data_IF_190663044062
#
_entry.id   IF_190663044062
#
_cell.length_a   1.000
_cell.length_b   1.000
_cell.length_c   1.000
_cell.angle_alpha   90.00
_cell.angle_beta   90.00
_cell.angle_gamma   90.00
#
_symmetry.space_group_name_H-M   'P 1'
#
loop_
_entity.id
_entity.type
_entity.pdbx_description
1 polymer ?
#
# COMPACT_ATOMS: atom_id res chain seq x y z
N UNK A 1 11.78 -3.57 -10.03
CA UNK A 1 11.85 -3.37 -8.37
C UNK A 1 10.55 -4.04 -8.15
N UNK A 2 9.46 -3.73 -8.30
CA UNK A 2 7.99 -4.96 -7.87
C UNK A 2 7.58 -5.52 -8.95
N UNK A 3 7.22 -6.61 -8.82
CA UNK A 3 6.31 -7.51 -9.57
C UNK A 3 5.24 -7.50 -9.48
N UNK A 4 4.47 -7.45 -8.27
CA UNK A 4 3.08 -7.01 -8.40
C UNK A 4 2.59 -6.28 -7.02
N UNK A 5 1.27 -5.46 -6.81
CA UNK A 5 0.68 -5.00 -5.26
C UNK A 5 -0.26 -5.37 -5.40
N UNK A 6 -0.25 -6.19 -4.32
CA UNK A 6 -1.86 -6.68 -3.97
C UNK A 6 -2.03 -5.84 -2.55
N UNK A 7 -3.66 -5.47 -2.60
CA UNK A 7 -4.30 -4.44 -1.61
C UNK A 7 -5.09 -4.88 -1.47
N UNK A 8 -5.56 -4.31 0.12
CA UNK A 8 -6.87 -4.05 0.99
C UNK A 8 -7.69 -3.58 1.90
N UNK A 9 -8.70 -2.96 1.81
CA UNK A 9 -9.16 -2.42 2.98
C UNK A 9 -10.50 -2.91 3.65
N UNK A 10 -10.53 -2.65 4.70
CA UNK A 10 -12.13 -3.35 5.27
C UNK A 10 -12.79 -1.55 5.98
N UNK A 11 -13.87 -1.51 5.74
CA UNK A 11 -14.48 -0.66 5.75
C UNK A 11 -16.27 -1.24 6.71
N UNK A 12 -16.78 -0.46 7.47
CA UNK A 12 -18.15 -1.48 7.96
C UNK A 12 -18.94 -0.43 6.84
N UNK A 13 -20.30 -1.43 7.16
CA UNK A 13 -21.80 -0.94 5.99
C UNK A 13 -22.52 0.10 6.66
N UNK A 14 -21.69 0.80 7.71
CA UNK A 14 -22.45 2.57 7.75
C UNK A 14 -21.45 3.60 6.96
N UNK A 15 -20.52 3.19 6.79
CA UNK A 15 -18.91 3.68 6.16
C UNK A 15 -19.94 4.06 4.22
N UNK A 16 -19.63 5.28 3.97
CA UNK A 16 -19.81 5.70 2.89
C UNK A 16 -18.82 4.36 1.84
N UNK A 17 -19.06 3.49 1.08
CA UNK A 17 -18.34 2.76 -0.08
C UNK A 17 -17.70 3.68 -0.93
N UNK A 18 -18.38 4.58 -1.47
CA UNK A 18 -17.37 5.55 -2.81
C UNK A 18 -16.66 6.47 -1.98
N UNK A 19 -16.78 6.69 -0.75
CA UNK A 19 -15.18 7.49 -0.54
C UNK A 19 -14.66 6.59 -0.21
N UNK A 20 -14.53 5.24 0.13
CA UNK A 20 -13.26 3.95 0.24
C UNK A 20 -12.67 3.93 -0.89
N UNK A 21 -13.73 3.55 -2.06
CA UNK A 21 -13.20 3.25 -2.84
C UNK A 21 -12.21 4.35 -3.67
N UNK A 22 -13.11 5.69 -3.60
CA UNK A 22 -11.82 7.04 -3.48
C UNK A 22 -10.39 6.65 -3.32
N UNK A 23 -10.89 6.95 -2.20
CA UNK A 23 -9.72 6.46 -1.28
C UNK A 23 -8.59 5.49 -1.98
N UNK A 24 -8.74 4.13 -2.03
CA UNK A 24 -8.25 3.67 -2.90
C UNK A 24 -8.04 4.07 -4.41
N UNK A 25 -8.47 4.50 -5.03
CA UNK A 25 -8.12 4.99 -6.29
C UNK A 25 -6.68 5.53 -6.44
N UNK A 26 -6.98 6.95 -5.17
CA UNK A 26 -6.18 7.99 -4.78
C UNK A 26 -4.47 7.32 -4.17
N UNK A 27 -4.90 6.11 -4.21
CA UNK A 27 -3.27 5.67 -3.74
C UNK A 27 -3.14 4.49 -5.05
N UNK A 28 -3.80 4.13 -5.72
CA UNK A 28 -3.63 2.94 -6.84
C UNK A 28 -4.64 3.52 -8.25
N UNK A 29 -4.21 4.54 -8.78
CA UNK A 29 -5.63 5.24 -9.34
C UNK A 29 -6.12 4.46 -10.80
N UNK A 30 -5.12 3.33 -11.04
CA UNK A 30 -6.03 2.19 -11.63
C UNK A 30 -6.38 1.32 -11.02
N UNK A 31 -6.74 1.02 -10.31
CA UNK A 31 -6.92 -0.10 -9.30
C UNK A 31 -8.39 -0.53 -9.52
N UNK A 32 -9.75 -1.75 -9.58
CA UNK A 32 -10.75 -1.93 -9.70
C UNK A 32 -10.95 -3.33 -8.69
N UNK A 33 -11.19 -2.62 -7.62
CA UNK A 33 -11.35 -3.25 -6.16
C UNK A 33 -12.31 -4.35 -6.28
N UNK A 34 -12.41 -5.59 -6.07
CA UNK A 34 -13.60 -6.10 -5.72
C UNK A 34 -14.05 -6.41 -4.58
N UNK A 35 -15.37 -6.71 -3.92
CA UNK A 35 -16.28 -6.48 -3.19
C UNK A 35 -16.29 -7.93 -2.44
N UNK A 36 -16.29 -7.57 -1.27
CA UNK A 36 -16.78 -8.91 -0.32
C UNK A 36 -17.08 -8.76 0.84
N UNK A 37 -18.42 -9.27 1.29
CA UNK A 37 -18.86 -9.44 2.36
C UNK A 37 -18.53 -10.28 3.50
N UNK A 38 -17.47 -10.27 3.99
CA UNK A 38 -16.92 -10.47 5.32
C UNK A 38 -17.82 -11.54 6.53
N UNK A 39 -18.41 -10.41 6.76
CA UNK A 39 -19.44 -10.36 8.12
C UNK A 39 -20.14 -9.61 8.00
N UNK A 40 -21.45 -10.38 8.49
CA UNK A 40 -22.51 -9.41 8.81
C UNK A 40 -23.37 -9.81 9.53
N UNK A 41 -24.15 -9.28 10.73
CA UNK A 41 -25.28 -9.48 11.12
C UNK A 41 -25.66 -8.13 11.36
N UNK A 42 -27.10 -8.56 10.49
CA UNK A 42 -27.70 -7.09 10.41
C UNK A 42 -27.04 -5.89 9.95
N UNK A 43 -27.02 -4.62 10.40
CA UNK A 43 -26.21 -3.48 10.05
C UNK A 43 -24.88 -3.53 10.00
N UNK A 44 -24.79 -4.74 10.79
CA UNK A 44 -23.27 -4.60 10.87
C UNK A 44 -22.41 -5.55 10.50
N UNK A 45 -22.57 -4.93 8.76
CA UNK A 45 -21.75 -5.79 7.70
C UNK A 45 -19.93 -5.12 8.22
N UNK A 46 -18.89 -6.53 7.90
CA UNK A 46 -17.65 -6.08 7.46
C UNK A 46 -17.69 -6.04 6.23
N UNK A 47 -16.89 -5.10 5.01
CA UNK A 47 -16.66 -5.48 3.75
C UNK A 47 -15.23 -5.28 3.48
N UNK A 48 -14.75 -5.86 2.79
CA UNK A 48 -13.48 -5.70 2.37
C UNK A 48 -13.28 -6.11 0.60
N UNK A 49 -12.44 -4.67 0.39
CA UNK A 49 -12.55 -4.18 -1.06
C UNK A 49 -10.72 -4.55 -1.40
N UNK A 50 -10.95 -5.52 -1.76
CA UNK A 50 -9.41 -5.45 -2.62
C UNK A 50 -9.08 -6.03 -3.92
N UNK A 51 -7.59 -5.61 -4.26
CA UNK A 51 -7.18 -5.96 -5.55
C UNK A 51 -5.64 -6.89 -5.69
N UNK A 52 -5.24 -6.79 -6.93
CA UNK A 52 -4.13 -7.49 -7.10
C UNK A 52 -3.92 -6.06 -8.98
N UNK A 53 -2.87 -5.86 -8.83
CA UNK A 53 -2.25 -5.74 -9.81
C UNK A 53 -0.65 -6.17 -10.50
N UNK A 54 0.13 -6.61 -11.46
CA UNK A 54 1.09 -7.23 -11.75
C UNK A 54 1.59 -6.07 -12.98
N UNK A 55 0.34 -5.37 -13.13
CA UNK A 55 1.32 -4.32 -14.77
C UNK A 55 1.98 -3.59 -14.60
N UNK A 56 2.52 -3.73 -15.59
CA UNK A 56 3.91 -3.16 -15.10
C UNK A 56 3.57 -1.28 -15.46
N UNK A 57 2.88 -0.83 -16.01
CA UNK A 57 2.41 0.52 -16.45
C UNK A 57 1.84 1.10 -14.92
N UNK A 58 1.05 0.12 -14.63
CA UNK A 58 0.53 0.40 -13.25
C UNK A 58 1.86 0.82 -12.14
N UNK A 59 2.43 -0.58 -12.14
CA UNK A 59 3.77 -0.59 -10.92
C UNK A 59 4.17 0.87 -10.85
N UNK A 60 4.28 0.96 -12.21
CA UNK A 60 5.94 2.22 -12.39
C UNK A 60 4.51 3.61 -11.81
N UNK A 61 3.47 3.94 -12.02
CA UNK A 61 2.56 4.76 -11.43
C UNK A 61 2.77 5.09 -10.16
N UNK A 62 2.44 3.83 -9.31
CA UNK A 62 2.17 3.95 -8.31
C UNK A 62 3.76 3.79 -7.71
N UNK A 63 5.00 3.62 -8.43
CA UNK A 63 6.30 4.08 -7.87
C UNK A 63 6.74 5.55 -8.02
N UNK A 64 5.82 6.02 -9.46
CA UNK A 64 6.02 7.42 -8.88
C UNK A 64 5.29 8.14 -7.77
N UNK A 65 4.09 7.97 -7.27
CA UNK A 65 3.41 8.33 -6.78
C UNK A 65 4.40 8.18 -5.37
N UNK A 66 5.26 7.89 -4.75
CA UNK A 66 6.07 7.43 -3.66
C UNK A 66 6.44 8.68 -3.70
N UNK A 67 6.89 9.66 -4.64
CA UNK A 67 7.72 10.97 -4.02
C UNK A 67 6.93 11.85 -3.71
N UNK A 68 5.29 12.04 -3.30
CA UNK A 68 4.60 12.42 -2.97
C UNK A 68 4.66 12.16 -1.24
N UNK A 69 5.11 11.15 -1.27
CA UNK A 69 5.31 10.95 0.58
C UNK A 69 6.19 12.14 1.32
N UNK A 70 5.55 12.74 2.08
CA UNK A 70 6.60 13.25 3.17
C UNK A 70 7.85 12.81 3.24
N UNK A 71 9.12 13.93 3.53
CA UNK A 71 10.47 13.40 3.38
C UNK A 71 10.27 12.43 4.84
N UNK A 72 9.71 12.91 6.15
CA UNK A 72 9.82 12.29 7.13
C UNK A 72 9.10 11.01 7.24
N UNK A 73 8.30 11.27 6.60
CA UNK A 73 7.67 9.45 6.59
C UNK A 73 8.49 9.04 5.89
N UNK A 74 9.36 9.12 5.00
CA UNK A 74 9.80 8.41 3.95
C UNK A 74 11.55 7.45 5.04
N UNK A 75 11.63 8.66 5.47
CA UNK A 75 12.63 8.53 6.42
C UNK A 75 12.71 7.48 7.95
N UNK A 76 11.40 7.68 8.48
CA UNK A 76 10.64 6.70 9.24
C UNK A 76 10.14 5.30 8.98
N UNK A 77 10.08 4.83 7.22
CA UNK A 77 9.66 3.66 6.21
C UNK A 77 10.97 3.26 6.19
N UNK A 78 12.14 3.86 6.14
CA UNK A 78 13.52 3.42 5.96
C UNK A 78 14.16 2.70 7.25
N UNK A 79 13.77 3.72 8.41
CA UNK A 79 14.64 3.04 9.26
C UNK A 79 13.77 2.05 9.72
N UNK A 80 12.34 1.88 9.73
CA UNK A 80 11.69 0.59 10.07
C UNK A 80 11.81 -0.76 9.13
N UNK A 81 12.15 -0.43 7.69
CA UNK A 81 11.98 -1.21 6.46
C UNK A 81 11.87 -2.72 6.92
N UNK A 82 13.28 -3.42 8.09
CA UNK A 82 13.59 -4.55 7.67
C UNK A 82 12.34 -4.85 9.42
N UNK A 83 11.18 -4.36 9.60
CA UNK A 83 9.96 -4.80 10.10
C UNK A 83 8.92 -4.73 9.38
N UNK A 84 9.29 -4.17 8.28
CA UNK A 84 8.23 -4.08 6.97
C UNK A 84 8.47 -5.23 5.97
N UNK A 85 9.33 -6.07 5.90
CA UNK A 85 9.55 -6.33 4.97
C UNK A 85 9.55 -8.08 5.76
N UNK A 86 9.11 -9.18 4.95
CA UNK A 86 8.86 -10.66 5.24
C UNK A 86 9.74 -11.36 5.13
N UNK A 87 10.07 -12.60 5.25
CA UNK A 87 11.22 -13.33 4.47
C UNK A 87 10.84 -13.97 3.12
N UNK A 88 9.93 -13.91 2.77
CA UNK A 88 10.02 -14.02 1.05
C UNK A 88 9.53 -12.82 0.40
N UNK A 89 10.06 -11.64 1.09
CA UNK A 89 10.77 -10.54 0.05
C UNK A 89 9.37 -9.64 -0.01
N UNK A 90 8.67 -9.62 0.61
CA UNK A 90 7.41 -8.70 0.29
C UNK A 90 7.18 -7.55 1.05
N UNK A 91 7.05 -6.31 1.03
CA UNK A 91 7.12 -5.15 1.52
C UNK A 91 5.92 -4.97 2.23
N UNK A 92 5.34 -4.80 3.36
CA UNK A 92 3.92 -4.30 3.62
C UNK A 92 3.86 -2.44 3.74
N UNK A 93 3.08 -2.19 3.28
CA UNK A 93 2.68 -0.31 3.37
C UNK A 93 0.92 -0.51 4.13
N UNK A 94 1.00 0.63 5.08
CA UNK A 94 -0.24 1.41 5.33
C UNK A 94 -0.84 2.58 5.09
N UNK A 95 -1.31 2.71 4.63
CA UNK A 95 -2.25 4.11 4.46
C UNK A 95 -3.12 4.86 4.80
N UNK A 96 -3.18 5.95 5.82
CA UNK A 96 -4.28 6.76 6.26
C UNK A 96 -5.56 6.35 5.13
N UNK A 97 -6.47 6.15 5.64
CA UNK A 97 -7.91 6.09 4.72
C UNK A 97 -8.38 7.70 4.44
N UNK A 98 -8.31 8.09 5.52
CA UNK A 98 -9.17 9.24 5.00
C UNK A 98 -8.37 10.62 4.61
N UNK A 99 -6.82 10.12 4.98
CA UNK A 99 -6.04 11.07 4.34
C UNK A 99 -6.04 11.03 2.72
N UNK A 100 -6.59 9.29 2.42
CA UNK A 100 -6.06 8.85 0.89
C UNK A 100 -7.00 9.63 -0.09
N UNK A 101 -8.47 9.59 0.75
CA UNK A 101 -9.50 10.18 0.19
C UNK A 101 -9.25 11.35 -0.28
N UNK A 102 -8.51 12.34 0.98
CA UNK A 102 -8.29 13.62 0.49
C UNK A 102 -6.93 14.08 -0.37
N UNK A 103 -6.43 12.76 -0.77
CA UNK A 103 -5.37 12.92 -1.86
C UNK A 103 -4.35 12.81 -1.16
N UNK A 104 -3.80 12.58 0.12
CA UNK A 104 -2.78 12.48 0.56
C UNK A 104 -2.40 11.07 1.18
N UNK A 105 -0.81 11.09 0.41
CA UNK A 105 -0.40 9.42 0.73
C UNK A 105 0.35 9.35 2.75
N UNK A 106 -0.10 9.24 3.49
CA UNK A 106 -0.05 9.51 4.36
C UNK A 106 0.24 7.72 4.90
N UNK A 107 1.58 8.03 4.93
CA UNK A 107 1.60 6.01 5.97
C UNK A 107 1.59 6.51 7.10
N UNK A 108 0.69 4.77 7.83
CA UNK A 108 0.36 4.82 9.15
C UNK A 108 0.84 3.53 9.74
N UNK A 109 1.52 3.42 10.95
CA UNK A 109 1.92 2.04 11.86
C UNK A 109 0.72 1.29 11.99
N UNK A 110 -0.13 2.18 12.22
CA UNK A 110 -1.67 0.92 12.83
C UNK A 110 -2.78 1.98 12.68
N UNK A 111 -3.74 0.66 12.67
CA UNK A 111 -5.26 1.92 12.60
C UNK A 111 -5.81 1.28 11.16
N UNK A 112 -6.94 2.42 11.30
CA UNK A 112 -7.96 2.13 9.78
C UNK A 112 -7.05 2.16 8.88
N UNK A 113 -7.13 1.14 7.99
CA UNK A 113 -5.72 1.51 6.90
C UNK A 113 -5.81 1.12 5.27
N UNK A 114 -5.49 1.49 4.20
CA UNK A 114 -5.53 0.55 3.06
C UNK A 114 -3.94 -0.11 3.27
N UNK A 115 -4.07 -0.97 3.10
CA UNK A 115 -2.89 -2.15 2.84
C UNK A 115 -2.60 -2.52 2.00
N UNK A 116 -1.55 -2.18 1.80
CA UNK A 116 -0.88 -2.80 0.78
C UNK A 116 0.83 -3.59 1.21
N UNK A 117 0.82 -4.84 -0.01
CA UNK A 117 1.72 -5.61 -0.28
C UNK A 117 2.40 -5.72 -1.68
N UNK A 118 3.51 -5.23 -1.13
CA UNK A 118 4.82 -5.24 -2.80
C UNK A 118 5.47 -5.87 -2.56
N UNK A 119 5.42 -7.04 -3.71
CA UNK A 119 6.21 -8.48 -3.77
C UNK A 119 7.27 -7.19 -4.85
N UNK A 120 8.77 -7.71 -3.66
CA UNK A 120 9.90 -6.78 -3.83
C UNK A 120 10.65 -8.28 -5.26
N UNK A 121 10.98 -7.40 -6.04
CA UNK A 121 11.04 -8.03 -7.06
C UNK A 121 13.11 -8.25 -6.95
N UNK A 122 13.33 -9.38 -6.20
CA UNK A 122 14.55 -9.93 -5.73
C UNK A 122 14.64 -10.76 -6.39
N UNK A 123 16.12 -11.46 -6.46
CA UNK A 123 16.73 -12.64 -6.62
C UNK A 123 17.58 -12.77 -5.68
N UNK A 124 17.87 -13.71 -5.35
CA UNK A 124 17.13 -14.88 -4.51
C UNK A 124 15.69 -14.09 -3.69
N UNK A 125 14.13 -14.10 -4.04
CA UNK A 125 13.23 -13.90 -3.21
C UNK A 125 13.55 -13.91 -1.78
N UNK A 126 14.17 -13.13 -1.05
CA UNK A 126 14.73 -13.28 0.30
C UNK A 126 14.19 -12.00 1.06
N UNK A 127 14.91 -11.72 2.17
CA UNK A 127 13.95 -10.33 3.20
C UNK A 127 15.66 -9.82 2.74
N UNK A 128 17.05 -10.65 2.95
CA UNK A 128 17.83 -9.44 2.61
C UNK A 128 18.08 -8.94 1.25
N UNK A 129 17.53 -9.37 0.50
CA UNK A 129 17.85 -8.80 -1.06
C UNK A 129 16.41 -7.90 -1.50
N UNK A 130 15.56 -8.11 -0.75
CA UNK A 130 14.66 -7.29 -1.46
C UNK A 130 14.66 -5.82 -0.01
N UNK A 131 15.00 -6.46 1.08
CA UNK A 131 16.31 -4.76 1.84
C UNK A 131 16.10 -3.81 0.90
N UNK A 132 17.59 -4.42 0.52
CA UNK A 132 18.42 -3.74 -0.72
C UNK A 132 17.82 -2.81 -1.80
N UNK A 133 16.80 -3.22 -2.07
CA UNK A 133 15.44 -2.81 -3.11
C UNK A 133 15.37 -2.06 -2.44
N UNK A 134 14.43 -2.34 -1.59
CA UNK A 134 13.45 -1.24 -0.72
C UNK A 134 14.27 0.20 -0.55
N UNK A 135 15.07 -0.15 0.07
CA UNK A 135 16.31 0.90 0.23
C UNK A 135 16.41 1.68 -0.38
N UNK A 136 16.55 1.09 -2.18
CA UNK A 136 16.55 2.09 -3.06
C UNK A 136 14.96 2.38 -3.58
N UNK A 137 14.17 1.97 -3.25
CA UNK A 137 12.71 2.17 -3.67
C UNK A 137 12.57 4.13 -3.03
N UNK A 138 12.92 3.89 -1.39
CA UNK A 138 12.38 4.80 -0.20
C UNK A 138 13.29 6.05 -0.32
N UNK A 139 14.89 5.58 -0.82
CA UNK A 139 16.08 6.34 -0.80
C UNK A 139 16.21 7.80 -1.21
N UNK A 140 16.45 8.75 -0.51
CA UNK A 140 16.48 9.83 -1.19
C UNK A 140 17.65 9.82 -2.48
N UNK A 141 17.56 10.54 -3.56
CA UNK A 141 18.65 9.84 -3.89
C UNK A 141 18.95 11.42 -3.71
N UNK A 142 19.46 11.54 -3.09
CA UNK A 142 20.08 12.77 -3.19
C UNK A 142 21.13 13.36 -3.84
N UNK A 143 20.83 12.57 -3.90
CA UNK A 143 22.00 13.06 -4.39
C UNK A 143 21.81 13.53 -4.36
N UNK A 144 22.84 14.21 -4.63
CA UNK A 144 23.16 14.94 -4.98
C UNK A 144 23.07 15.09 -5.51
#
# INVERSE_FOLDING_TARGET
MIHNIAYRTLFYGTEDEEKVRTAVCNILPFSSPEKEIIEGYHKNQVILLHGKTSKKSEIKGFLKSLDNIKSSDKKRILRDLENKIDHKGNLFLRFDKQRAYLGDMKVLEHGDAIHLKLKIAAYPARKDTALKIAQQIFGEEDVH
#
